data_IF_559909655707
#
_entry.id   IF_559909655707
#
_cell.length_a   1.000
_cell.length_b   1.000
_cell.length_c   1.000
_cell.angle_alpha   90.00
_cell.angle_beta   90.00
_cell.angle_gamma   90.00
#
_symmetry.space_group_name_H-M   'P 1'
#
loop_
_entity.id
_entity.type
_entity.pdbx_description
1 polymer ?
#
# COMPACT_ATOMS: atom_id res chain seq x y z
N UNK A 1 -13.62 12.91 -5.44
CA UNK A 1 -14.52 13.46 -7.02
C UNK A 1 -15.74 12.84 -6.67
N UNK A 2 -16.67 12.97 -5.34
CA UNK A 2 -17.80 12.45 -4.96
C UNK A 2 -18.95 14.26 -4.46
N UNK A 3 -20.20 13.98 -5.05
CA UNK A 3 -21.27 14.90 -4.42
C UNK A 3 -21.02 15.03 -3.17
N UNK A 4 -20.00 15.46 -2.58
CA UNK A 4 -20.06 15.35 -1.09
C UNK A 4 -20.66 16.43 -0.49
N UNK A 5 -21.83 17.42 -1.24
CA UNK A 5 -22.73 17.81 -0.53
C UNK A 5 -24.09 17.46 0.19
N UNK A 6 -24.50 16.15 -1.16
CA UNK A 6 -25.17 15.26 -0.95
C UNK A 6 -24.98 14.30 -0.45
N UNK A 7 -26.31 13.89 0.77
CA UNK A 7 -26.44 13.21 1.93
C UNK A 7 -25.59 11.60 1.68
N UNK A 8 -26.11 11.40 0.20
CA UNK A 8 -25.50 10.15 -0.51
C UNK A 8 -23.72 10.00 -0.77
N UNK A 9 -23.75 11.10 -0.59
CA UNK A 9 -21.85 11.71 -1.59
C UNK A 9 -21.35 11.36 -0.11
N UNK A 10 -21.78 12.36 0.95
CA UNK A 10 -21.53 12.51 2.80
C UNK A 10 -21.11 10.68 2.82
N UNK A 11 -21.86 9.98 2.85
CA UNK A 11 -21.86 8.64 2.89
C UNK A 11 -21.08 7.99 2.38
N UNK A 12 -21.02 8.07 1.18
CA UNK A 12 -19.88 7.62 0.14
C UNK A 12 -18.32 7.65 0.65
N UNK A 13 -18.12 9.20 1.01
CA UNK A 13 -17.04 9.57 1.35
C UNK A 13 -16.61 9.15 2.90
N UNK A 14 -17.61 8.98 3.63
CA UNK A 14 -16.97 8.16 4.94
C UNK A 14 -17.02 6.48 5.14
N UNK A 15 -17.32 5.88 3.65
CA UNK A 15 -16.64 4.48 3.44
C UNK A 15 -15.79 4.57 3.25
N UNK A 16 -14.54 5.58 2.78
CA UNK A 16 -13.39 5.63 2.33
C UNK A 16 -12.37 5.96 3.37
N UNK A 17 -11.53 4.72 3.62
CA UNK A 17 -10.36 5.12 4.76
C UNK A 17 -8.97 5.44 4.01
N UNK A 18 -8.08 6.24 4.08
CA UNK A 18 -6.90 6.27 3.99
C UNK A 18 -5.90 6.71 4.77
N UNK A 19 -4.86 5.91 4.50
CA UNK A 19 -3.79 6.27 5.53
C UNK A 19 -2.48 6.58 5.11
N UNK A 20 -1.12 6.90 6.17
CA UNK A 20 -0.24 7.18 5.69
C UNK A 20 0.70 5.79 6.17
N UNK A 21 1.67 4.87 5.50
CA UNK A 21 1.84 3.77 6.04
C UNK A 21 0.18 2.75 5.52
N UNK A 22 1.36 1.31 5.87
CA UNK A 22 0.27 0.79 6.12
C UNK A 22 0.03 -0.25 7.82
N UNK A 23 -1.09 0.43 8.77
CA UNK A 23 -1.71 0.07 9.75
C UNK A 23 -1.52 -1.07 10.34
N UNK A 24 -1.45 -1.84 11.30
CA UNK A 24 -1.02 -2.52 11.57
C UNK A 24 -2.58 -3.92 11.59
N UNK A 25 -3.62 -3.02 11.29
CA UNK A 25 -4.71 -4.35 11.10
C UNK A 25 -5.19 -4.26 9.73
N UNK A 26 -4.12 -3.74 9.01
CA UNK A 26 -4.08 -4.17 7.33
C UNK A 26 -3.10 -5.12 6.88
N UNK A 27 -1.96 -5.18 7.94
CA UNK A 27 -0.95 -5.39 7.38
C UNK A 27 -0.70 -7.22 6.55
N UNK A 28 -1.63 -8.17 7.15
CA UNK A 28 -1.51 -9.24 7.23
C UNK A 28 -2.67 -9.33 5.65
N UNK A 29 -3.35 -8.93 5.26
CA UNK A 29 -4.56 -8.78 4.07
C UNK A 29 -3.80 -8.36 3.40
N UNK A 30 -4.18 -9.21 1.61
CA UNK A 30 -4.05 -9.25 0.45
C UNK A 30 -4.09 -7.60 -0.21
N UNK A 31 -3.67 -6.91 -0.26
CA UNK A 31 -3.20 -5.43 -0.97
C UNK A 31 -3.63 -5.54 -2.43
N UNK A 32 -4.33 -4.95 -3.00
CA UNK A 32 -4.45 -4.77 -4.94
C UNK A 32 -4.33 -3.75 -5.33
N UNK A 33 -4.07 -3.76 -6.30
CA UNK A 33 -3.32 -2.57 -7.20
C UNK A 33 -4.36 -2.50 -8.60
N UNK A 34 -4.45 -1.08 -8.55
CA UNK A 34 -5.35 -0.68 -9.31
C UNK A 34 -4.68 -0.28 -10.70
N UNK A 35 -4.59 -1.42 -11.88
CA UNK A 35 -3.49 -1.27 -12.74
C UNK A 35 -3.66 -0.49 -13.72
N UNK A 36 -5.36 0.49 -14.29
CA UNK A 36 -5.72 1.62 -15.11
C UNK A 36 -4.97 2.79 -14.37
N UNK A 37 -4.50 3.27 -12.75
CA UNK A 37 -3.94 3.95 -12.39
C UNK A 37 -2.67 4.04 -12.07
N UNK A 38 -2.21 2.92 -12.64
CA UNK A 38 -0.49 2.59 -12.21
C UNK A 38 0.67 3.49 -13.27
N UNK A 39 1.61 4.38 -12.35
CA UNK A 39 1.99 5.33 -13.24
C UNK A 39 3.09 4.91 -13.87
N UNK A 40 3.43 3.43 -13.98
CA UNK A 40 4.37 2.45 -14.92
C UNK A 40 2.98 2.54 -16.49
N UNK A 41 2.30 2.04 -15.96
CA UNK A 41 1.32 2.04 -17.37
C UNK A 41 0.87 3.17 -17.78
N UNK A 42 0.41 4.60 -17.25
CA UNK A 42 -0.04 5.35 -17.41
C UNK A 42 0.77 6.67 -18.01
N UNK A 43 2.12 5.96 -17.54
CA UNK A 43 2.84 7.48 -18.00
C UNK A 43 3.92 7.21 -18.63
N UNK A 44 4.24 7.22 -19.91
CA UNK A 44 5.56 7.11 -20.43
C UNK A 44 6.81 7.65 -20.22
N UNK A 45 8.09 6.57 -20.44
CA UNK A 45 9.52 6.90 -19.82
C UNK A 45 9.91 7.97 -20.28
N UNK A 46 10.73 8.49 -19.14
CA UNK A 46 11.00 9.75 -19.46
C UNK A 46 10.34 11.05 -18.96
N UNK A 47 9.06 10.82 -18.82
CA UNK A 47 8.20 11.64 -18.34
C UNK A 47 8.29 11.83 -16.74
N UNK A 48 8.70 13.15 -16.25
CA UNK A 48 8.88 13.87 -14.79
C UNK A 48 7.90 13.52 -13.98
N UNK A 49 8.03 12.93 -12.98
CA UNK A 49 6.77 12.70 -11.81
C UNK A 49 7.55 13.12 -10.41
N UNK A 50 6.47 13.49 -9.50
CA UNK A 50 6.64 14.04 -8.07
C UNK A 50 6.10 12.69 -7.20
N UNK A 51 6.98 12.63 -5.81
CA UNK A 51 5.89 11.39 -4.97
C UNK A 51 5.48 12.72 -4.06
N UNK A 52 4.16 12.11 -3.69
CA UNK A 52 3.59 12.97 -2.78
C UNK A 52 3.83 13.02 -1.15
N UNK A 53 4.32 11.86 -0.48
CA UNK A 53 5.19 12.04 0.49
C UNK A 53 6.25 13.02 0.56
N UNK A 54 7.12 13.53 -0.55
CA UNK A 54 8.21 14.49 -0.63
C UNK A 54 7.40 15.56 -1.00
N UNK A 55 6.58 15.88 -1.69
CA UNK A 55 5.37 17.35 -1.28
C UNK A 55 5.10 17.44 -0.21
N UNK A 56 4.82 16.82 0.16
CA UNK A 56 3.55 17.13 1.87
C UNK A 56 4.77 17.35 2.55
N UNK A 57 5.89 16.65 2.33
CA UNK A 57 6.93 16.95 3.52
C UNK A 57 7.60 18.34 3.58
N UNK A 58 7.83 19.12 2.06
CA UNK A 58 8.29 20.27 1.60
C UNK A 58 7.02 21.34 2.59
N UNK A 59 5.51 20.71 2.12
CA UNK A 59 4.67 21.47 2.76
C UNK A 59 4.46 21.89 3.68
N UNK A 60 5.22 20.98 4.81
CA UNK A 60 5.11 21.04 6.62
C UNK A 60 4.65 19.98 7.10
N UNK A 61 4.45 19.00 6.54
CA UNK A 61 3.87 17.36 7.07
C UNK A 61 5.28 17.01 7.50
N UNK A 62 5.15 17.24 8.99
CA UNK A 62 6.07 16.94 9.63
C UNK A 62 6.38 14.96 9.94
N UNK A 63 5.20 14.00 9.75
CA UNK A 63 5.44 12.49 10.05
C UNK A 63 6.37 11.57 9.19
N UNK A 64 6.85 12.57 8.07
CA UNK A 64 7.20 12.04 7.25
C UNK A 64 8.42 10.64 7.53
N UNK A 65 9.69 11.08 8.79
CA UNK A 65 10.60 10.14 9.11
C UNK A 65 9.69 8.95 10.36
N UNK A 66 8.68 9.17 10.66
CA UNK A 66 7.41 8.60 11.68
C UNK A 66 7.22 7.13 11.18
N UNK A 67 6.53 7.81 9.50
CA UNK A 67 5.77 6.97 8.75
C UNK A 67 7.32 5.90 8.43
N UNK A 68 8.41 6.35 7.41
CA UNK A 68 9.29 5.96 7.01
C UNK A 68 10.06 4.41 8.05
N UNK A 69 10.35 4.80 9.60
CA UNK A 69 10.79 4.01 9.96
C UNK A 69 9.73 2.90 10.35
N UNK A 70 8.30 2.96 10.61
CA UNK A 70 7.51 2.11 10.82
C UNK A 70 7.25 1.51 9.47
N UNK A 71 7.12 1.75 8.43
CA UNK A 71 6.86 0.73 7.12
C UNK A 71 8.85 -0.03 7.05
N UNK A 72 9.37 0.55 7.49
CA UNK A 72 10.53 -0.37 7.45
C UNK A 72 10.60 -1.57 7.82
N UNK A 73 10.19 -1.13 9.64
CA UNK A 73 9.83 -1.97 10.43
C UNK A 73 8.74 -3.20 9.73
N UNK A 74 7.51 -2.89 9.24
CA UNK A 74 6.76 -3.72 8.53
C UNK A 74 7.31 -4.50 7.51
N UNK A 75 7.94 -4.04 6.77
CA UNK A 75 8.67 -4.32 5.01
C UNK A 75 9.24 -5.50 5.71
N UNK A 76 10.27 -5.58 6.86
CA UNK A 76 11.07 -6.54 7.25
C UNK A 76 10.31 -7.84 7.66
N UNK A 77 9.34 -7.69 8.77
CA UNK A 77 8.06 -8.62 9.05
C UNK A 77 7.97 -9.11 7.47
N UNK A 78 7.52 -8.35 7.01
CA UNK A 78 6.75 -8.99 5.85
C UNK A 78 7.17 -10.08 4.96
N UNK A 79 8.63 -9.70 4.67
CA UNK A 79 9.71 -10.46 3.62
C UNK A 79 9.83 -12.00 4.96
N UNK A 80 9.75 -11.96 6.01
CA UNK A 80 9.85 -12.95 6.72
C UNK A 80 8.83 -13.81 6.77
N UNK A 81 7.48 -13.29 6.89
CA UNK A 81 6.38 -14.06 6.87
C UNK A 81 6.32 -14.54 5.14
N UNK A 82 6.56 -14.26 4.05
CA UNK A 82 6.98 -14.25 2.58
C UNK A 82 7.46 -15.50 2.58
N UNK A 83 8.67 -15.58 3.00
CA UNK A 83 10.02 -16.72 3.36
C UNK A 83 9.31 -18.07 3.52
N UNK A 84 8.52 -17.73 5.20
CA UNK A 84 7.84 -18.88 5.57
C UNK A 84 7.09 -19.53 4.97
N UNK A 85 5.60 -18.60 4.47
CA UNK A 85 4.56 -19.06 3.68
C UNK A 85 5.36 -20.03 2.16
N UNK A 86 6.82 -19.48 1.53
CA UNK A 86 6.84 -20.14 0.17
C UNK A 86 7.78 -21.45 0.27
N UNK A 87 8.51 -21.27 1.77
CA UNK A 87 8.96 -22.62 2.02
C UNK A 87 8.18 -23.92 2.36
N UNK A 88 7.08 -23.35 3.10
CA UNK A 88 5.86 -24.17 3.53
C UNK A 88 4.90 -24.73 2.32
N UNK A 89 5.03 -24.05 1.21
CA UNK A 89 4.15 -24.17 -0.37
C UNK A 89 5.58 -25.39 -1.09
N UNK A 90 7.04 -24.65 -1.14
CA UNK A 90 7.32 -25.81 -1.71
C UNK A 90 7.36 -27.26 -0.94
N UNK A 91 7.32 -27.37 0.58
CA UNK A 91 6.84 -28.64 0.98
C UNK A 91 5.68 -29.36 0.36
N UNK A 92 5.06 -28.94 1.15
CA UNK A 92 3.39 -29.51 0.44
C UNK A 92 3.52 -29.44 -0.72
N UNK A 93 3.85 -29.46 -2.09
CA UNK A 93 4.06 -29.62 -3.13
C UNK A 93 5.10 -30.59 -3.54
N UNK A 94 6.14 -30.75 -2.89
CA UNK A 94 6.54 -31.78 -2.80
C UNK A 94 6.12 -33.14 -2.13
N UNK A 95 5.14 -32.97 -1.32
CA UNK A 95 4.60 -34.05 -0.39
C UNK A 95 3.40 -34.49 -1.39
N UNK A 96 2.54 -33.71 -2.13
CA UNK A 96 1.82 -33.76 -3.45
C UNK A 96 1.96 -34.66 -4.76
N UNK A 97 3.42 -34.61 -4.51
CA UNK A 97 3.78 -35.55 -6.15
C UNK A 97 4.72 -36.60 -5.72
N UNK A 98 4.91 -37.29 -3.98
CA UNK A 98 5.20 -38.38 -4.03
C UNK A 98 3.18 -39.37 -3.42
#
# INVERSE_FOLDING_TARGET
MVPQKTERGKQALRRLKAYEGIPPQYQNRKTVVVPGAMRLICLKPGRKYCHVGRLSHEVGWKYQSVVRTLESKRKVKAVLSIRKRDKLKKITKAAARA
#
